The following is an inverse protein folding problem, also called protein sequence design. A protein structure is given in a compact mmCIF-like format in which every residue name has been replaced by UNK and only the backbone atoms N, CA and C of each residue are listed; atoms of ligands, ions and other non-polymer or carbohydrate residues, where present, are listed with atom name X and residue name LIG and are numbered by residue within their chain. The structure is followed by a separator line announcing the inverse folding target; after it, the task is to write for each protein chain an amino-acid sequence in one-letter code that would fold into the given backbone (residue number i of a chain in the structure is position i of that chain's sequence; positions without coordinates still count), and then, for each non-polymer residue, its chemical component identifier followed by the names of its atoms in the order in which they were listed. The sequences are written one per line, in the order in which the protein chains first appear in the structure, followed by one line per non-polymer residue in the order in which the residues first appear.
data_IF_673453324999
#
_entry.id   IF_673453324999
#
_cell.length_a   1.000
_cell.length_b   1.000
_cell.length_c   1.000
_cell.angle_alpha   90.00
_cell.angle_beta   90.00
_cell.angle_gamma   90.00
#
_symmetry.space_group_name_H-M   'P 1'
#
loop_
_entity.id
_entity.type
_entity.pdbx_description
1 polymer ?
#
# COMPACT_ATOMS: atom_id res chain seq x y z
N UNK A 1 13.21 7.54 -6.82
CA UNK A 1 13.06 8.50 -5.50
C UNK A 1 11.94 7.44 -5.67
N UNK A 2 11.90 6.97 -4.03
CA UNK A 2 10.63 5.99 -3.79
C UNK A 2 9.54 6.16 -2.72
N UNK A 3 8.06 7.13 -2.53
CA UNK A 3 7.73 7.08 -1.92
C UNK A 3 6.69 5.81 -1.32
N UNK A 4 7.18 5.92 0.39
CA UNK A 4 6.25 4.82 1.20
C UNK A 4 5.58 5.37 2.13
N UNK A 5 4.38 4.99 2.32
CA UNK A 5 3.33 5.03 3.51
C UNK A 5 2.41 3.61 3.29
N UNK A 6 1.69 3.84 4.72
CA UNK A 6 0.21 3.12 5.10
C UNK A 6 -1.07 3.31 4.37
N UNK A 7 -1.79 2.72 4.04
CA UNK A 7 -3.07 2.82 3.66
C UNK A 7 -4.18 1.85 4.59
N UNK A 8 -4.88 2.71 5.64
CA UNK A 8 -5.37 1.81 6.39
C UNK A 8 -5.98 2.73 7.16
N UNK A 9 -6.38 2.33 8.39
CA UNK A 9 -6.92 0.89 8.50
C UNK A 9 -7.80 0.50 7.59
N UNK A 10 -7.72 -0.86 7.00
CA UNK A 10 -8.65 -1.65 6.22
C UNK A 10 -9.28 -2.16 6.93
N UNK A 11 -10.99 -1.65 7.33
CA UNK A 11 -12.10 -2.90 7.95
C UNK A 11 -12.56 -3.28 6.88
N UNK A 12 -13.28 -4.47 8.06
CA UNK A 12 -14.25 -4.98 6.90
C UNK A 12 -15.83 -4.73 7.48
N UNK A 13 -16.24 -3.68 6.94
CA UNK A 13 -17.14 -3.11 7.29
C UNK A 13 -17.81 -2.56 6.15
N UNK A 14 -18.88 -2.25 6.18
CA UNK A 14 -20.48 -2.10 4.72
C UNK A 14 -19.64 -0.91 4.30
N UNK A 15 -19.32 -0.47 3.28
CA UNK A 15 -18.50 0.97 3.09
C UNK A 15 -19.43 1.22 1.69
N UNK A 16 -20.49 2.73 2.43
CA UNK A 16 -21.69 2.99 0.88
C UNK A 16 -20.99 3.65 0.46
N UNK A 17 -21.53 3.92 -1.11
CA UNK A 17 -21.21 4.55 -2.20
C UNK A 17 -21.90 4.92 -3.29
N UNK A 18 -21.69 5.07 -4.54
CA UNK A 18 -22.63 5.23 -5.77
C UNK A 18 -22.16 4.55 -6.28
N UNK A 19 -23.61 3.76 -6.57
CA UNK A 19 -23.30 2.18 -7.91
C UNK A 19 -24.72 2.89 -9.02
N UNK A 20 -24.41 2.23 -10.01
CA UNK A 20 -26.11 1.95 -11.21
C UNK A 20 -26.54 0.77 -10.15
N UNK A 21 -27.52 0.77 -10.27
CA UNK A 21 -28.55 0.18 -9.97
C UNK A 21 -29.90 -0.21 -10.76
N UNK A 22 -31.09 -0.91 -11.40
CA UNK A 22 -32.19 -1.35 -11.63
C UNK A 22 -33.16 0.03 -10.77
N UNK A 23 -34.13 0.66 -11.51
CA UNK A 23 -34.76 1.36 -10.88
C UNK A 23 -35.87 0.96 -9.87
N UNK A 24 -35.91 1.17 -8.63
CA UNK A 24 -36.61 0.71 -7.52
C UNK A 24 -35.78 -0.50 -6.80
N UNK A 25 -34.73 -0.69 -7.08
CA UNK A 25 -34.10 -1.91 -6.95
C UNK A 25 -32.75 -1.14 -6.30
N UNK A 26 -32.51 -0.47 -5.42
CA UNK A 26 -30.96 0.01 -4.98
C UNK A 26 -30.51 -0.91 -4.33
N UNK A 27 -29.37 -1.06 -4.30
CA UNK A 27 -28.16 -1.77 -3.34
C UNK A 27 -28.17 -1.73 -2.28
N UNK A 28 -28.91 -2.73 -1.39
CA UNK A 28 -28.50 -2.51 0.24
C UNK A 28 -27.76 -3.02 0.82
N UNK A 29 -27.49 -2.54 1.72
CA UNK A 29 -26.05 -2.94 2.45
C UNK A 29 -26.27 -3.24 4.11
N UNK A 30 -25.48 -3.76 4.57
CA UNK A 30 -25.85 -4.46 6.23
C UNK A 30 -25.52 -3.11 6.62
N UNK A 31 -26.51 -2.55 8.09
CA UNK A 31 -26.30 -1.02 8.32
C UNK A 31 -25.57 -1.83 9.55
N UNK A 32 -25.27 -3.25 10.07
CA UNK A 32 -24.23 -3.19 11.58
C UNK A 32 -23.31 -4.40 10.71
N UNK A 33 -22.50 -4.21 11.66
CA UNK A 33 -20.82 -5.32 11.02
C UNK A 33 -20.06 -5.31 12.94
N UNK A 34 -19.65 -6.51 12.58
CA UNK A 34 -19.10 -7.02 13.34
C UNK A 34 -17.30 -6.75 13.20
N UNK A 35 -16.35 -6.48 14.40
CA UNK A 35 -14.60 -6.00 13.65
C UNK A 35 -14.34 -7.73 14.17
N UNK A 36 -14.89 -8.51 14.35
CA UNK A 36 -14.28 -10.00 14.70
C UNK A 36 -13.35 -10.38 13.72
N UNK A 37 -13.36 -10.08 12.85
CA UNK A 37 -11.82 -10.14 12.15
C UNK A 37 -10.56 -9.36 11.72
N UNK A 38 -10.79 -8.34 12.90
CA UNK A 38 -9.48 -7.36 12.74
C UNK A 38 -9.55 -6.27 11.97
N UNK A 39 -8.37 -5.75 11.62
CA UNK A 39 -8.37 -4.87 10.70
C UNK A 39 -6.83 -5.02 9.78
N UNK A 40 -6.92 -4.66 8.48
CA UNK A 40 -5.30 -5.05 7.66
C UNK A 40 -4.90 -3.24 7.40
N UNK A 41 -3.73 -3.33 6.65
CA UNK A 41 -3.12 -2.42 6.25
C UNK A 41 -2.39 -1.85 5.35
N UNK A 42 -2.57 -1.66 3.77
CA UNK A 42 -1.79 -2.00 2.86
C UNK A 42 -0.42 -0.88 3.02
N UNK A 43 0.85 -1.53 3.20
CA UNK A 43 1.61 -0.80 2.66
C UNK A 43 2.80 -0.70 2.03
N UNK A 44 2.42 0.70 1.12
CA UNK A 44 2.53 0.75 -0.07
C UNK A 44 3.93 2.08 -0.77
N UNK A 45 4.71 1.50 -2.22
CA UNK A 45 5.25 2.07 -2.41
C UNK A 45 4.94 2.73 -3.31
N UNK A 46 5.22 4.12 -3.75
CA UNK A 46 5.66 4.21 -5.25
C UNK A 46 6.56 5.38 -6.24
N UNK A 47 7.16 3.92 -7.01
CA UNK A 47 8.17 4.99 -7.99
C UNK A 47 8.10 5.88 -8.65
N UNK A 48 8.41 7.33 -8.45
CA UNK A 48 8.06 8.17 -9.45
C UNK A 48 8.45 8.40 -10.24
N UNK A 49 9.56 7.71 -10.63
CA UNK A 49 10.32 7.90 -12.27
C UNK A 49 9.63 7.01 -12.84
N UNK A 50 9.46 5.87 -12.49
CA UNK A 50 8.67 4.69 -13.24
C UNK A 50 7.35 4.72 -13.28
N UNK A 51 6.72 6.10 -12.50
CA UNK A 51 5.35 5.81 -12.01
C UNK A 51 4.53 4.59 -11.70
N UNK A 52 4.95 3.95 -11.06
CA UNK A 52 4.33 1.97 -10.79
C UNK A 52 4.04 2.60 -9.17
N UNK A 53 3.27 2.39 -8.81
CA UNK A 53 2.62 1.94 -7.44
C UNK A 53 2.57 0.62 -7.07
N UNK A 54 3.51 0.25 -5.94
CA UNK A 54 2.96 -1.16 -5.44
C UNK A 54 2.65 -0.97 -4.38
N UNK A 55 2.18 -2.58 -3.78
CA UNK A 55 1.99 -2.25 -2.14
C UNK A 55 1.78 -3.85 -1.72
N UNK A 56 1.69 -4.27 -0.29
CA UNK A 56 1.65 -5.27 0.31
C UNK A 56 0.31 -5.47 1.69
N UNK A 57 -1.09 -5.70 1.24
CA UNK A 57 -1.55 -5.87 2.51
C UNK A 57 -1.08 -6.93 3.58
N UNK A 58 -0.78 -6.31 4.85
CA UNK A 58 -0.39 -6.63 6.13
C UNK A 58 -1.18 -6.69 7.46
N UNK A 59 -1.66 -7.73 7.75
CA UNK A 59 -2.56 -7.55 9.54
C UNK A 59 -1.75 -6.26 10.43
N UNK A 60 -0.84 -6.16 10.67
CA UNK A 60 -0.35 -5.51 11.31
C UNK A 60 0.72 -4.21 10.30
N UNK A 61 1.47 -2.96 11.32
CA UNK A 61 2.37 -2.05 11.04
C UNK A 61 3.72 -1.72 11.44
N UNK A 62 4.11 -2.82 12.01
CA UNK A 62 5.16 -3.26 13.16
C UNK A 62 6.14 -2.77 12.36
N UNK A 63 7.28 -2.30 13.27
CA UNK A 63 8.93 -2.39 12.60
C UNK A 63 9.34 -4.03 11.38
N UNK A 64 8.55 -4.59 12.22
CA UNK A 64 9.30 -6.32 11.33
C UNK A 64 8.72 -6.48 9.90
N UNK A 65 7.12 -5.64 10.21
CA UNK A 65 6.30 -5.72 8.71
C UNK A 65 6.96 -5.01 7.63
N UNK A 66 7.54 -3.89 8.19
CA UNK A 66 7.62 -2.62 7.61
C UNK A 66 9.13 -2.79 6.94
N UNK A 67 9.96 -3.86 7.69
CA UNK A 67 11.48 -4.25 7.18
C UNK A 67 11.18 -5.27 6.48
N UNK A 68 9.61 -6.00 6.59
CA UNK A 68 10.18 -7.30 5.27
C UNK A 68 9.23 -6.33 4.04
N UNK A 69 8.64 -5.05 3.80
CA UNK A 69 8.15 -4.99 2.54
C UNK A 69 9.40 -4.06 1.98
N UNK A 70 10.49 -3.23 2.89
CA UNK A 70 11.85 -2.95 2.41
C UNK A 70 12.56 -3.49 1.63
N UNK A 71 12.89 -5.03 2.23
CA UNK A 71 13.55 -6.51 1.88
C UNK A 71 13.08 -6.42 0.61
N UNK A 72 11.75 -6.81 0.40
CA UNK A 72 11.07 -7.18 -1.24
C UNK A 72 11.44 -5.67 -2.15
N UNK A 73 11.37 -4.42 -1.92
CA UNK A 73 11.71 -3.62 -2.07
C UNK A 73 13.28 -3.31 -2.95
N UNK A 74 14.01 -3.74 -2.09
CA UNK A 74 15.39 -3.64 -2.73
C UNK A 74 16.08 -4.60 -3.45
N UNK A 75 15.17 -5.91 -3.22
CA UNK A 75 15.32 -7.30 -4.53
C UNK A 75 15.00 -7.02 -5.60
N UNK A 76 14.34 -5.44 -5.83
CA UNK A 76 13.67 -4.96 -7.19
C UNK A 76 14.59 -4.29 -7.67
N UNK A 77 15.45 -3.80 -7.25
CA UNK A 77 16.65 -3.12 -7.67
C UNK A 77 17.69 -3.42 -7.92
N UNK A 78 18.90 -3.19 -8.81
CA UNK A 78 20.32 -3.53 -8.62
C UNK A 78 20.56 -3.05 -7.28
N UNK A 79 21.99 -3.70 -6.72
CA UNK A 79 22.55 -4.04 -5.65
C UNK A 79 23.32 -2.82 -5.54
N UNK A 80 23.49 -2.15 -6.94
CA UNK A 80 24.27 -1.05 -6.86
C UNK A 80 23.68 0.18 -7.09
N UNK A 81 22.08 0.09 -6.96
CA UNK A 81 21.18 1.74 -7.45
C UNK A 81 21.02 2.22 -5.62
N UNK A 82 21.32 3.24 -5.68
CA UNK A 82 21.26 4.48 -4.50
C UNK A 82 19.45 4.64 -4.48
N UNK A 83 18.72 4.03 -3.43
CA UNK A 83 17.16 4.62 -3.62
C UNK A 83 16.73 5.16 -2.06
N UNK A 84 16.60 6.47 -2.64
CA UNK A 84 15.63 7.39 -1.43
C UNK A 84 14.67 6.87 -1.26
N UNK A 85 14.37 7.28 -0.32
CA UNK A 85 13.12 6.25 0.64
C UNK A 85 12.03 7.60 1.20
N UNK A 86 11.30 8.51 0.22
CA UNK A 86 10.64 9.49 0.95
C UNK A 86 9.59 8.67 1.72
N UNK A 87 9.23 9.19 3.47
CA UNK A 87 8.25 8.51 4.06
C UNK A 87 7.92 9.77 5.38
N UNK A 88 7.03 9.51 6.18
CA UNK A 88 6.62 10.33 7.20
C UNK A 88 7.64 9.98 8.30
N UNK A 89 7.27 10.75 9.66
CA UNK A 89 8.04 10.42 10.70
C UNK A 89 7.84 9.58 11.83
N UNK A 90 6.41 8.60 10.99
CA UNK A 90 6.43 7.52 11.98
C UNK A 90 6.91 6.66 12.98
N UNK A 91 6.69 5.81 14.15
CA UNK A 91 7.59 5.45 15.11
C UNK A 91 8.06 4.25 14.94
N UNK A 92 7.22 3.63 13.81
CA UNK A 92 7.93 2.08 12.73
C UNK A 92 9.09 2.42 11.78
N UNK A 93 9.01 3.60 10.76
CA UNK A 93 9.54 3.68 10.38
C UNK A 93 11.10 4.55 10.79
N UNK A 94 11.22 5.41 11.90
CA UNK A 94 12.00 5.26 12.69
C UNK A 94 13.30 4.33 13.17
N UNK A 95 12.50 3.28 13.58
CA UNK A 95 13.08 2.53 14.38
C UNK A 95 14.26 1.93 13.90
N UNK A 96 15.29 1.78 14.71
CA UNK A 96 16.53 1.40 15.10
C UNK A 96 16.86 -0.02 13.23
N UNK A 97 15.87 -0.63 13.78
CA UNK A 97 16.25 -2.14 12.99
C UNK A 97 16.05 -1.63 11.30
N UNK A 98 15.08 -0.64 11.31
CA UNK A 98 14.57 -0.39 9.80
C UNK A 98 15.78 0.33 9.30
N UNK A 99 15.98 1.35 10.22
CA UNK A 99 17.45 2.40 9.69
C UNK A 99 18.70 1.61 9.75
N UNK A 100 18.59 0.68 10.34
CA UNK A 100 19.84 0.24 10.47
C UNK A 100 20.19 -0.96 8.77
N UNK A 101 18.65 -1.54 8.78
CA UNK A 101 18.93 -2.09 7.49
C UNK A 101 19.12 -1.55 6.30
N UNK A 102 18.28 0.35 5.94
CA UNK A 102 18.53 1.41 5.20
C UNK A 102 19.77 1.38 4.84
N UNK A 103 20.39 1.37 5.51
CA UNK A 103 22.04 1.96 5.74
C UNK A 103 22.91 0.90 5.02
N UNK A 104 22.80 -0.42 5.54
CA UNK A 104 23.29 -1.42 4.97
C UNK A 104 23.26 -1.58 3.24
N UNK A 105 21.89 -1.20 2.89
CA UNK A 105 21.42 -2.04 1.65
C UNK A 105 21.42 -0.98 0.78
N UNK A 106 22.35 0.32 0.57
CA UNK A 106 22.21 1.38 -0.46
C UNK A 106 21.46 2.05 -0.41
N UNK A 107 19.92 2.60 0.80
CA UNK A 107 18.89 3.18 0.86
C UNK A 107 18.74 4.01 2.06
N UNK A 108 18.57 5.28 1.87
CA UNK A 108 18.90 6.27 2.22
C UNK A 108 16.63 6.65 2.87
N UNK A 109 16.78 7.15 3.68
CA UNK A 109 15.44 7.55 4.69
C UNK A 109 15.48 9.36 4.36
N UNK A 110 14.64 9.57 3.63
CA UNK A 110 14.06 11.17 3.47
C UNK A 110 13.01 11.41 4.39
N UNK A 111 12.79 12.20 5.23
CA UNK A 111 11.66 11.98 6.06
C UNK A 111 11.08 13.64 5.79
N UNK A 112 9.38 13.29 5.62
CA UNK A 112 9.16 14.86 5.25
C UNK A 112 9.11 15.08 6.35
N UNK A 113 8.40 16.96 6.85
CA UNK A 113 8.41 17.70 7.90
C UNK A 113 7.29 16.81 8.97
N UNK A 114 7.23 16.90 10.14
CA UNK A 114 5.83 17.00 10.70
C UNK A 114 4.91 17.80 10.18
N UNK A 115 3.62 17.28 10.22
CA UNK A 115 2.33 17.81 9.83
C UNK A 115 2.54 17.74 8.25
N UNK A 116 3.35 17.53 7.35
CA UNK A 116 3.83 17.42 6.07
C UNK A 116 3.89 16.39 5.44
N UNK A 117 2.35 15.46 5.62
CA UNK A 117 1.87 14.44 5.11
C UNK A 117 1.79 14.87 2.96
N UNK A 118 1.53 15.42 3.20
CA UNK A 118 0.71 16.05 1.47
C UNK A 118 2.15 16.22 0.53
N UNK A 119 3.55 16.30 1.04
CA UNK A 119 4.82 16.11 0.54
C UNK A 119 4.71 14.70 -0.15
N UNK A 120 4.52 13.97 0.60
CA UNK A 120 4.80 12.42 0.41
C UNK A 120 4.03 12.16 -1.15
N UNK A 121 4.17 12.29 -2.06
CA UNK A 121 3.64 12.19 -3.32
C UNK A 121 2.59 10.53 -3.40
N UNK A 122 2.80 9.64 -2.63
CA UNK A 122 2.15 8.51 -2.62
C UNK A 122 0.75 8.64 -2.21
N UNK A 123 0.53 9.71 -0.88
CA UNK A 123 -0.83 9.99 -0.69
C UNK A 123 -2.20 10.53 -1.53
N UNK A 124 -1.30 10.71 -2.54
CA UNK A 124 -2.20 11.48 -4.22
C UNK A 124 -2.82 9.63 -4.57
N UNK A 125 -2.17 8.97 -4.30
CA UNK A 125 -2.69 7.45 -4.74
C UNK A 125 -3.78 6.79 -4.07
N UNK A 126 -3.66 7.60 -2.66
CA UNK A 126 -4.44 6.49 -1.70
C UNK A 126 -6.48 6.91 -1.70
N UNK A 127 -6.53 7.98 -2.47
CA UNK A 127 -7.66 8.49 -2.38
C UNK A 127 -8.45 7.49 -3.81
N UNK A 128 -7.79 7.90 -5.08
CA UNK A 128 -8.48 6.65 -6.08
C UNK A 128 -8.32 5.46 -5.37
N UNK A 129 -7.45 4.45 -4.81
CA UNK A 129 -7.26 3.15 -4.51
C UNK A 129 -9.09 3.44 -3.64
N UNK A 130 -9.06 4.37 -2.58
CA UNK A 130 -9.92 3.81 -1.75
C UNK A 130 -11.55 4.24 -2.16
N UNK A 131 -11.40 5.22 -3.64
CA UNK A 131 -12.42 4.94 -4.15
C UNK A 131 -12.93 4.03 -5.57
N UNK A 132 -11.76 3.25 -5.83
CA UNK A 132 -11.80 1.87 -7.25
C UNK A 132 -12.36 0.93 -6.27
N UNK A 133 -11.34 0.75 -5.05
CA UNK A 133 -11.08 -0.54 -4.79
C UNK A 133 -11.77 -1.22 -3.14
N UNK A 134 -12.19 0.29 -2.88
CA UNK A 134 -12.76 -0.18 -1.19
C UNK A 134 -14.27 0.53 -0.90
N UNK A 135 -14.50 1.17 -2.02
CA UNK A 135 -16.42 1.99 -1.94
C UNK A 135 -16.78 0.82 -2.54
N UNK A 136 -18.03 0.71 -2.25
CA UNK A 136 -19.27 -0.05 -2.60
C UNK A 136 -18.72 -1.27 -2.39
N UNK A 137 -18.61 -1.97 -1.10
CA UNK A 137 -18.20 -2.96 -0.54
C UNK A 137 -18.73 -3.47 0.06
N UNK A 138 -19.50 -4.67 0.66
CA UNK A 138 -19.95 -5.29 2.30
C UNK A 138 -18.96 -6.81 1.80
N UNK A 139 -17.79 -6.91 2.23
CA UNK A 139 -16.93 -7.77 2.25
C UNK A 139 -16.80 -8.68 3.99
N UNK A 140 -17.34 -9.86 3.35
CA UNK A 140 -17.46 -11.37 5.19
C UNK A 140 -16.31 -11.50 5.65
N UNK A 141 -14.97 -11.13 4.59
CA UNK A 141 -13.57 -11.43 5.05
C UNK A 141 -12.69 -10.72 4.15
N UNK A 142 -11.37 -10.63 4.92
CA UNK A 142 -10.44 -10.01 4.01
C UNK A 142 -9.59 -10.41 2.48
N UNK A 143 -10.19 -11.44 2.03
CA UNK A 143 -10.04 -12.13 0.67
C UNK A 143 -9.96 -11.11 -0.30
N UNK A 144 -11.31 -11.14 -0.68
CA UNK A 144 -11.83 -10.38 -1.69
C UNK A 144 -11.55 -8.71 -1.91
N UNK A 145 -11.28 -8.31 -1.00
CA UNK A 145 -10.71 -6.75 -0.53
C UNK A 145 -8.99 -7.30 -1.16
N UNK A 146 -8.79 -7.93 -0.15
CA UNK A 146 -7.19 -7.78 -1.35
C UNK A 146 -6.86 -8.29 -2.50
N UNK A 147 -7.60 -8.80 -3.32
CA UNK A 147 -7.83 -9.34 -4.31
C UNK A 147 -8.32 -7.60 -5.76
N UNK A 148 -9.16 -6.80 -4.82
CA UNK A 148 -9.39 -5.35 -5.68
C UNK A 148 -8.29 -5.00 -5.28
N UNK A 149 -7.58 -4.81 -4.16
CA UNK A 149 -6.48 -4.03 -4.26
C UNK A 149 -5.47 -4.39 -5.06
N UNK A 150 -5.23 -5.34 -5.05
CA UNK A 150 -3.94 -6.37 -6.12
C UNK A 150 -4.50 -5.88 -7.36
N UNK A 151 -5.80 -5.87 -8.30
CA UNK A 151 -6.42 -5.59 -9.40
C UNK A 151 -6.61 -4.21 -9.85
N UNK A 152 -6.79 -3.18 -8.69
CA UNK A 152 -6.29 -1.71 -9.06
C UNK A 152 -5.15 -1.18 -9.19
N UNK A 153 -3.95 -2.00 -8.47
CA UNK A 153 -2.59 -1.69 -8.71
C UNK A 153 -2.10 -1.97 -9.76
N UNK A 154 -2.85 -3.15 -10.43
CA UNK A 154 -2.06 -3.63 -11.59
C UNK A 154 -2.67 -3.03 -12.92
N UNK A 155 -3.75 -2.74 -12.94
CA UNK A 155 -5.14 -1.81 -13.65
C UNK A 155 -4.84 -0.26 -13.86
N UNK A 156 -3.79 0.42 -12.71
CA UNK A 156 -3.31 1.47 -12.70
C UNK A 156 -2.04 1.64 -13.21
N UNK A 157 -1.27 0.72 -12.86
CA UNK A 157 0.32 0.69 -13.35
C UNK A 157 0.23 0.24 -14.65
N UNK A 158 -0.61 -0.10 -15.43
CA UNK A 158 -1.19 -0.55 -16.88
C UNK A 158 -1.27 0.87 -17.93
N UNK A 159 -2.50 1.82 -16.92
CA UNK A 159 -2.86 2.82 -17.04
C UNK A 159 -1.81 3.88 -17.59
N UNK A 160 -1.26 3.40 -16.30
CA UNK A 160 -0.11 4.91 -16.23
C UNK A 160 1.49 4.55 -17.37
N UNK A 161 1.09 3.59 -18.07
CA UNK A 161 2.11 2.94 -18.61
C UNK A 161 3.23 2.54 -18.57
N UNK A 162 3.25 2.17 -17.27
CA UNK A 162 4.53 1.61 -16.13
C UNK A 162 5.07 0.54 -16.58
N UNK A 163 5.44 0.27 -17.92
CA UNK A 163 5.93 -0.80 -18.76
C UNK A 163 6.92 -1.85 -17.97
N UNK A 164 7.84 -0.72 -17.79
CA UNK A 164 9.20 -1.32 -17.12
C UNK A 164 9.32 -0.62 -15.63
N UNK A 165 8.43 -0.58 -15.24
CA UNK A 165 8.16 -0.92 -13.45
C UNK A 165 9.63 -1.89 -12.66
N UNK A 166 10.62 -1.16 -12.57
CA UNK A 166 11.31 -2.52 -11.46
C UNK A 166 10.32 -2.82 -10.45
N UNK A 167 9.40 -2.36 -9.68
CA UNK A 167 8.62 -3.00 -8.82
C UNK A 167 7.66 -3.84 -9.30
N UNK A 168 7.58 -4.38 -11.02
CA UNK A 168 6.83 -5.47 -11.16
C UNK A 168 7.06 -7.04 -10.81
N UNK A 169 7.91 -6.95 -10.36
CA UNK A 169 8.52 -8.42 -9.34
C UNK A 169 7.87 -8.16 -7.57
N UNK A 170 7.84 -6.64 -7.43
CA UNK A 170 7.49 -6.78 -6.04
C UNK A 170 6.85 -7.69 -5.19
N UNK A 171 5.24 -8.01 -6.08
CA UNK A 171 4.24 -8.89 -5.50
C UNK A 171 5.09 -10.43 -5.65
N UNK A 172 5.79 -10.91 -6.88
CA UNK A 172 6.39 -12.25 -6.88
C UNK A 172 7.37 -12.68 -6.43
N UNK A 173 8.05 -12.02 -5.55
CA UNK A 173 9.13 -12.14 -4.37
C UNK A 173 8.33 -13.04 -3.05
N UNK A 174 8.55 -14.68 -3.03
CA UNK A 174 8.22 -15.05 -2.09
C UNK A 174 9.20 -14.84 -1.02
N UNK A 175 8.87 -13.82 0.26
CA UNK A 175 10.04 -14.11 1.03
C UNK A 175 9.62 -15.12 1.78
N UNK A 176 10.65 -15.74 2.18
CA UNK A 176 10.65 -17.63 2.76
C UNK A 176 10.20 -16.95 4.68
N UNK A 177 8.90 -17.24 5.22
CA UNK A 177 8.70 -16.58 6.09
C UNK A 177 9.47 -17.71 7.12
N UNK A 178 10.52 -16.79 8.25
CA UNK A 178 10.78 -17.13 9.24
C UNK A 178 9.90 -17.04 10.17
#
# INVERSE_FOLDING_TARGET
MICFDECGPLELRPLHGRCWAPKGHPQRFRATYQRRQGTEQLLAFYDVHANCLVGQVRKRKTHRDVLAVFQRLRACYPAGTRLYIVMDNFTTHRHARVRGYLARHNMEAVFTPTYASWLNAIEAHFTPLKKFALSVSDDRDHRPRRRRIARYLTWRNREAGARRCPLSRFTRIKLEEH
#
